data_IF_778713945400
#
_entry.id   IF_778713945400
#
_cell.length_a   1.000
_cell.length_b   1.000
_cell.length_c   1.000
_cell.angle_alpha   90.00
_cell.angle_beta   90.00
_cell.angle_gamma   90.00
#
_symmetry.space_group_name_H-M   'P 1'
#
loop_
_entity.id
_entity.type
_entity.pdbx_description
1 polymer ?
#
# COMPACT_ATOMS: atom_id res chain seq x y z
N UNK A 1 -22.37 34.14 18.63
CA UNK A 1 -21.53 34.06 17.55
C UNK A 1 -21.01 33.01 17.83
N UNK A 2 -21.06 31.78 16.89
CA UNK A 2 -20.32 30.77 17.08
C UNK A 2 -19.08 30.91 16.22
N UNK A 3 -18.12 30.06 17.06
CA UNK A 3 -16.43 30.58 16.08
C UNK A 3 -16.11 28.92 16.34
N UNK A 4 -16.21 28.80 14.72
CA UNK A 4 -16.03 27.44 14.69
C UNK A 4 -14.00 27.36 14.05
N UNK A 5 -13.32 26.87 14.56
CA UNK A 5 -11.73 26.45 14.16
C UNK A 5 -11.74 24.99 14.15
N UNK A 6 -11.07 25.22 12.67
CA UNK A 6 -10.07 23.70 12.52
C UNK A 6 -8.61 23.59 13.00
N UNK A 7 -8.60 22.40 13.89
CA UNK A 7 -6.82 22.11 14.12
C UNK A 7 -6.13 21.49 13.29
N UNK A 8 -5.49 21.76 12.09
CA UNK A 8 -4.64 21.26 11.37
C UNK A 8 -3.50 20.51 12.14
N UNK A 9 -3.52 20.34 13.57
CA UNK A 9 -1.95 19.74 13.86
C UNK A 9 -1.75 17.90 13.69
N UNK A 10 -1.43 17.48 12.89
CA UNK A 10 -1.47 16.46 12.45
C UNK A 10 -2.23 15.57 13.38
N UNK A 11 -3.28 15.03 12.92
CA UNK A 11 -3.92 13.44 13.19
C UNK A 11 -3.06 12.34 12.17
N UNK A 12 -2.13 11.80 12.98
CA UNK A 12 -1.62 10.56 12.49
C UNK A 12 -2.60 9.50 11.31
N UNK A 13 -1.82 9.53 10.11
CA UNK A 13 -2.88 8.40 9.09
C UNK A 13 -2.89 7.18 9.82
N UNK A 14 -4.46 6.85 10.49
CA UNK A 14 -4.89 5.70 11.05
C UNK A 14 -4.47 4.18 9.76
N UNK A 15 -3.10 3.81 10.33
CA UNK A 15 -2.94 2.49 9.11
C UNK A 15 -4.01 1.23 9.29
N UNK A 16 -4.87 0.99 8.90
CA UNK A 16 -5.41 -0.14 8.37
C UNK A 16 -5.69 -1.32 7.95
N UNK A 17 -5.76 -2.61 7.91
CA UNK A 17 -5.72 -3.78 6.64
C UNK A 17 -6.96 -5.01 6.60
N UNK A 18 -6.82 -5.93 6.13
CA UNK A 18 -7.99 -6.00 5.79
C UNK A 18 -9.70 -6.02 4.81
N UNK A 19 -9.26 -4.84 4.62
CA UNK A 19 -10.19 -3.68 3.61
C UNK A 19 -9.66 -3.92 2.01
N UNK A 20 -8.88 -3.98 1.45
CA UNK A 20 -8.48 -4.72 0.20
C UNK A 20 -8.22 -5.78 -0.05
N UNK A 21 -9.24 -6.64 -0.67
CA UNK A 21 -9.39 -7.67 -1.28
C UNK A 21 -7.95 -8.15 -2.31
N UNK A 22 -6.55 -7.97 -1.82
CA UNK A 22 -5.82 -8.21 -2.44
C UNK A 22 -4.92 -8.70 -1.65
N UNK A 23 -3.61 -9.42 -2.06
CA UNK A 23 -2.32 -10.19 -1.58
C UNK A 23 -2.63 -11.54 -2.31
N UNK A 24 -1.79 -12.37 -1.54
CA UNK A 24 -1.63 -13.75 -1.57
C UNK A 24 -0.30 -14.48 -0.79
N UNK A 25 -0.29 -15.60 -0.71
CA UNK A 25 0.82 -16.32 0.44
C UNK A 25 1.46 -17.56 -0.91
N UNK A 26 2.84 -17.55 -1.36
CA UNK A 26 3.13 -18.30 -1.92
C UNK A 26 3.57 -19.52 -1.60
N UNK A 27 4.23 -20.93 -2.23
CA UNK A 27 3.99 -22.03 -1.68
C UNK A 27 5.33 -22.23 -0.07
N UNK A 28 6.25 -21.48 -0.51
CA UNK A 28 6.87 -21.56 1.03
C UNK A 28 6.31 -20.41 2.05
N UNK A 29 5.04 -19.87 2.22
CA UNK A 29 4.57 -18.84 3.35
C UNK A 29 5.12 -17.68 3.17
N UNK A 30 5.64 -17.18 2.41
CA UNK A 30 5.38 -15.59 2.07
C UNK A 30 3.95 -14.75 1.72
N UNK A 31 4.02 -14.16 2.68
CA UNK A 31 2.78 -13.38 2.70
C UNK A 31 2.66 -11.79 1.76
N UNK A 32 1.94 -11.44 0.70
CA UNK A 32 1.67 -10.04 0.33
C UNK A 32 0.51 -9.77 1.13
N UNK A 33 0.59 -8.36 1.31
CA UNK A 33 -0.95 -7.84 1.94
C UNK A 33 -1.08 -6.34 1.84
N UNK A 34 -1.72 -5.52 1.46
CA UNK A 34 -2.23 -4.36 1.49
C UNK A 34 -3.07 -3.55 2.54
N UNK A 35 -2.52 -2.34 3.12
CA UNK A 35 -2.97 -1.67 4.20
C UNK A 35 -3.51 -0.67 3.13
N UNK A 36 -4.31 0.68 3.90
CA UNK A 36 -4.95 1.56 3.31
C UNK A 36 -3.81 2.94 2.98
N UNK A 37 -2.65 2.05 2.94
CA UNK A 37 -1.51 3.15 2.49
C UNK A 37 -0.02 2.31 1.61
N UNK A 38 -0.08 1.67 2.19
CA UNK A 38 1.48 0.68 2.00
C UNK A 38 1.01 -0.97 1.28
N UNK A 39 1.82 -1.72 0.90
CA UNK A 39 2.14 -2.35 0.85
C UNK A 39 2.43 -3.79 1.55
N UNK A 40 2.46 -4.68 2.40
CA UNK A 40 3.66 -5.24 3.29
C UNK A 40 3.98 -6.54 2.53
N UNK A 41 5.36 -7.08 2.70
CA UNK A 41 5.81 -8.33 2.52
C UNK A 41 6.17 -8.69 3.80
N UNK A 42 5.42 -10.35 3.78
CA UNK A 42 5.46 -10.85 5.49
C UNK A 42 5.56 -9.65 6.99
N UNK A 43 4.51 -9.09 6.45
CA UNK A 43 4.18 -8.21 7.45
C UNK A 43 5.04 -7.26 8.04
N UNK A 44 5.74 -6.84 7.26
CA UNK A 44 6.46 -5.66 7.14
C UNK A 44 6.37 -4.50 5.68
N UNK A 45 6.28 -3.11 6.19
CA UNK A 45 5.83 -2.01 5.24
C UNK A 45 6.91 -2.13 4.04
N UNK A 46 6.21 -1.95 3.12
CA UNK A 46 7.30 -2.35 1.40
C UNK A 46 6.67 -1.19 -0.02
N UNK A 47 7.27 -0.71 -0.21
CA UNK A 47 7.02 0.68 -1.21
C UNK A 47 7.53 -0.39 -2.55
N UNK A 48 6.21 -1.06 -3.40
CA UNK A 48 6.56 -2.00 -4.36
C UNK A 48 7.04 -0.49 -5.55
N UNK A 49 8.18 -0.85 -6.07
CA UNK A 49 8.47 0.12 -7.46
C UNK A 49 8.75 -0.95 -8.42
N UNK A 50 7.96 -0.91 -9.81
CA UNK A 50 7.42 -1.41 -10.40
C UNK A 50 7.70 -0.97 -11.99
N UNK A 51 7.72 -0.90 -13.06
CA UNK A 51 7.99 -0.99 -14.64
C UNK A 51 7.41 -1.59 -15.35
N UNK A 52 6.59 -1.41 -16.01
CA UNK A 52 6.08 -2.00 -16.96
C UNK A 52 6.72 -1.64 -18.56
N UNK A 53 6.95 -2.93 -18.95
CA UNK A 53 8.00 -3.31 -19.85
C UNK A 53 7.07 -4.39 -21.11
N UNK A 54 7.41 -3.94 -22.37
CA UNK A 54 7.03 -4.04 -23.35
C UNK A 54 7.95 -5.29 -24.49
N UNK A 55 8.56 -6.30 -24.22
CA UNK A 55 9.39 -6.94 -25.14
C UNK A 55 9.14 -7.04 -26.59
N UNK A 56 7.62 -7.12 -26.78
CA UNK A 56 7.33 -6.90 -28.10
C UNK A 56 7.20 -5.70 -29.03
N UNK A 57 7.83 -4.33 -28.22
CA UNK A 57 7.67 -3.24 -28.76
C UNK A 57 9.63 -2.57 -28.39
N UNK A 58 10.36 -3.31 -28.10
CA UNK A 58 11.81 -3.50 -27.86
C UNK A 58 12.61 -3.74 -29.21
N UNK A 59 12.86 -2.68 -30.27
CA UNK A 59 13.89 -3.31 -31.35
C UNK A 59 14.70 -4.05 -31.12
N UNK A 60 15.08 -5.32 -31.83
CA UNK A 60 16.00 -6.21 -32.12
C UNK A 60 17.68 -5.66 -32.60
#
# INVERSE_FOLDING_TARGET
>A
MDVYYLDLRREPKVIKSGHIRMGGVDPRGNRISFTNYYMEVNGKPYFAVSGEFHFSRYPY
#
